data_IF_783893758958
#
_entry.id   IF_783893758958
#
_cell.length_a   1.000
_cell.length_b   1.000
_cell.length_c   1.000
_cell.angle_alpha   90.00
_cell.angle_beta   90.00
_cell.angle_gamma   90.00
#
_symmetry.space_group_name_H-M   'P 1'
#
loop_
_entity.id
_entity.type
_entity.pdbx_description
1 polymer ?
#
# COMPACT_ATOMS: atom_id res chain seq x y z
N UNK A 1 15.59 -6.56 -10.31
CA UNK A 1 16.88 -5.05 -10.32
C UNK A 1 16.17 -3.81 -10.28
N UNK A 2 15.01 -3.80 -10.85
CA UNK A 2 14.47 -2.35 -10.32
C UNK A 2 13.85 -2.15 -8.93
N UNK A 3 13.11 -3.36 -8.59
CA UNK A 3 12.30 -3.02 -7.30
C UNK A 3 13.00 -3.03 -5.97
N UNK A 4 14.62 -3.86 -6.13
CA UNK A 4 15.50 -3.83 -5.07
C UNK A 4 16.37 -2.74 -5.17
N UNK A 5 16.16 -2.10 -6.27
CA UNK A 5 16.57 -0.21 -6.28
C UNK A 5 15.88 0.84 -5.93
N UNK A 6 14.63 0.89 -5.80
CA UNK A 6 13.35 1.25 -5.67
C UNK A 6 13.36 1.25 -3.64
N UNK A 7 13.23 -0.13 -3.24
CA UNK A 7 13.56 -0.37 -1.95
C UNK A 7 15.27 0.06 -0.84
N UNK A 8 16.25 0.00 -1.60
CA UNK A 8 17.58 0.86 -1.44
C UNK A 8 17.26 2.19 -1.33
N UNK A 9 16.90 3.09 -2.05
CA UNK A 9 16.46 4.12 -1.98
C UNK A 9 15.91 4.39 -0.94
N UNK A 10 14.44 4.26 -0.75
CA UNK A 10 13.24 4.35 0.57
C UNK A 10 14.11 3.92 1.78
N UNK A 11 14.90 3.09 1.63
CA UNK A 11 15.83 3.10 3.16
C UNK A 11 16.84 3.77 3.05
N UNK A 12 17.52 4.70 2.00
CA UNK A 12 18.37 5.67 2.23
C UNK A 12 18.05 7.10 2.85
N UNK A 13 16.63 7.37 1.93
CA UNK A 13 15.98 8.46 2.54
C UNK A 13 14.66 8.75 3.47
N UNK A 14 14.47 7.59 4.14
CA UNK A 14 13.41 7.88 4.75
C UNK A 14 13.91 6.83 6.22
N UNK A 15 14.64 5.94 6.08
CA UNK A 15 15.34 5.16 7.48
C UNK A 15 15.94 6.18 8.43
N UNK A 16 16.30 7.52 8.11
CA UNK A 16 17.26 8.00 8.88
C UNK A 16 16.07 8.81 10.23
N UNK A 17 14.61 9.48 9.72
CA UNK A 17 13.89 10.08 10.12
C UNK A 17 12.90 8.86 10.68
N UNK A 18 12.56 8.05 10.60
CA UNK A 18 10.98 7.03 10.98
C UNK A 18 11.56 5.26 10.69
N UNK A 19 12.07 4.69 11.41
CA UNK A 19 12.15 3.07 10.88
C UNK A 19 11.25 2.33 10.82
N UNK A 20 10.12 3.08 11.67
CA UNK A 20 8.85 2.18 11.52
C UNK A 20 8.26 2.27 9.92
N UNK A 21 8.22 3.76 9.87
CA UNK A 21 7.14 4.15 8.58
C UNK A 21 7.90 3.58 7.13
N UNK A 22 9.45 3.89 6.96
CA UNK A 22 10.85 3.23 6.55
C UNK A 22 10.13 1.86 6.00
N UNK A 23 10.05 0.68 7.23
CA UNK A 23 9.52 -0.71 6.87
C UNK A 23 8.25 -0.60 6.21
N UNK A 24 6.97 -0.11 7.02
CA UNK A 24 5.72 0.38 6.58
C UNK A 24 5.80 0.30 4.63
N UNK A 25 6.75 1.44 4.30
CA UNK A 25 6.42 1.90 2.73
C UNK A 25 6.88 0.65 2.08
N UNK A 26 8.39 0.15 2.48
CA UNK A 26 9.41 -0.59 1.74
C UNK A 26 8.51 -2.45 1.49
N UNK A 27 7.74 -1.91 2.67
CA UNK A 27 7.00 -3.78 2.27
C UNK A 27 5.89 -3.69 1.59
N UNK A 28 5.52 -2.15 1.43
CA UNK A 28 4.15 -2.03 0.94
C UNK A 28 4.35 -1.75 -0.41
N UNK A 29 6.04 -0.78 -0.98
CA UNK A 29 6.14 -0.99 -2.46
C UNK A 29 6.78 -3.06 -2.89
N UNK A 30 7.36 -3.41 -1.88
CA UNK A 30 7.64 -5.06 -2.18
C UNK A 30 6.78 -5.62 -2.67
N UNK A 31 5.33 -5.47 -2.26
CA UNK A 31 3.93 -6.25 -2.35
C UNK A 31 3.36 -5.90 -3.40
N UNK A 32 3.62 -4.13 -3.71
CA UNK A 32 2.91 -3.63 -4.76
C UNK A 32 3.59 -4.03 -5.94
N UNK A 33 5.11 -4.13 -6.02
CA UNK A 33 5.62 -4.22 -7.35
C UNK A 33 5.98 -6.33 -7.44
N UNK A 34 5.71 -6.97 -6.46
CA UNK A 34 5.72 -8.18 -6.85
C UNK A 34 4.38 -8.36 -8.17
N UNK A 35 5.40 -10.12 -9.10
CA UNK A 35 4.40 -10.20 -9.74
C UNK A 35 3.13 -11.18 -9.02
N UNK A 36 3.22 -11.72 -8.28
CA UNK A 36 2.25 -12.44 -7.80
C UNK A 36 1.57 -11.62 -6.49
N UNK A 37 0.22 -11.52 -6.42
CA UNK A 37 -0.68 -11.04 -5.43
C UNK A 37 -1.52 -11.97 -4.31
N UNK A 38 -0.61 -12.06 -3.32
CA UNK A 38 -1.96 -12.75 -2.13
C UNK A 38 -2.41 -12.16 -1.07
N UNK A 39 -3.20 -13.09 -0.55
CA UNK A 39 -3.54 -11.89 0.89
C UNK A 39 -2.55 -11.84 1.88
N UNK A 40 -1.85 -12.80 2.21
CA UNK A 40 -0.82 -13.19 2.83
C UNK A 40 0.17 -12.30 3.09
N UNK A 41 0.22 -11.05 1.63
CA UNK A 41 1.53 -10.20 1.64
C UNK A 41 0.78 -9.00 2.16
N UNK A 42 -0.18 -8.44 2.16
CA UNK A 42 -1.37 -7.84 2.91
C UNK A 42 -1.15 -7.37 4.62
N UNK A 43 -0.75 -8.19 5.46
CA UNK A 43 -0.41 -8.50 6.39
C UNK A 43 0.80 -7.62 6.84
N UNK A 44 1.48 -7.98 6.23
CA UNK A 44 2.74 -7.67 6.26
C UNK A 44 3.22 -6.18 7.00
N UNK A 45 2.59 -5.35 5.70
CA UNK A 45 2.51 -3.82 5.99
C UNK A 45 1.31 -3.75 7.17
N UNK A 46 0.35 -4.31 7.11
CA UNK A 46 -0.97 -3.85 7.97
C UNK A 46 -0.27 -4.13 9.35
N UNK A 47 0.83 -5.18 9.82
CA UNK A 47 1.18 -5.37 10.95
C UNK A 47 1.91 -3.81 11.81
N UNK A 48 2.18 -3.13 10.65
CA UNK A 48 3.17 -1.91 10.99
C UNK A 48 2.02 -0.37 11.31
N UNK A 49 1.15 -0.53 11.36
CA UNK A 49 0.04 0.08 10.76
C UNK A 49 0.31 1.15 12.23
N UNK A 50 -0.49 -0.33 13.48
CA UNK A 50 -0.30 0.67 14.60
C UNK A 50 0.44 1.30 15.52
N UNK A 51 1.90 0.81 14.60
CA UNK A 51 3.09 1.72 14.93
C UNK A 51 3.53 3.47 14.43
N UNK A 52 2.65 3.17 13.58
CA UNK A 52 3.14 4.59 12.46
C UNK A 52 1.89 5.07 12.80
N UNK A 53 0.68 4.78 12.93
CA UNK A 53 -0.77 5.92 13.06
C UNK A 53 0.08 6.58 14.38
N UNK A 54 0.40 6.68 15.45
CA UNK A 54 0.72 7.98 16.38
C UNK A 54 1.49 9.08 15.61
N UNK A 55 2.21 8.89 14.53
CA UNK A 55 3.11 10.11 13.60
C UNK A 55 2.65 10.70 12.71
N UNK A 56 1.76 9.88 12.48
CA UNK A 56 0.80 10.33 11.16
C UNK A 56 -0.31 11.17 11.91
N UNK A 57 -0.97 11.21 12.89
CA UNK A 57 -1.44 11.71 13.57
C UNK A 57 -1.22 13.02 14.14
N UNK A 58 0.57 12.57 14.99
CA UNK A 58 0.90 14.16 15.67
C UNK A 58 1.30 15.17 14.80
N UNK A 59 1.03 14.88 13.75
CA UNK A 59 1.75 15.97 12.34
C UNK A 59 0.46 16.78 11.77
N UNK A 60 -0.77 16.72 12.03
CA UNK A 60 -1.76 16.84 11.26
C UNK A 60 -2.10 18.45 10.96
N UNK A 61 -1.78 18.75 9.57
CA UNK A 61 -1.71 20.32 9.43
C UNK A 61 -3.07 19.55 8.56
N UNK A 62 -4.57 20.52 8.21
CA UNK A 62 -5.60 20.13 7.94
C UNK A 62 -6.01 20.30 6.31
N UNK A 63 -4.88 20.37 5.35
CA UNK A 63 -4.51 19.91 4.62
C UNK A 63 -4.05 18.84 3.34
N UNK A 64 -2.88 18.14 4.28
CA UNK A 64 -2.31 17.21 3.80
C UNK A 64 -2.49 15.74 4.48
N UNK A 65 -3.67 16.45 5.36
CA UNK A 65 -4.08 15.00 6.13
C UNK A 65 -5.55 14.19 4.72
N UNK A 66 -6.11 15.35 4.31
CA UNK A 66 -6.91 14.77 2.91
C UNK A 66 -7.08 13.22 2.34
N UNK A 67 -5.08 13.67 1.91
CA UNK A 67 -4.67 12.65 0.96
C UNK A 67 -4.62 11.13 1.55
N UNK A 68 -3.91 11.55 2.91
CA UNK A 68 -3.65 10.18 3.63
C UNK A 68 -4.77 9.63 4.16
N UNK A 69 -6.00 10.20 4.67
CA UNK A 69 -7.18 9.31 4.65
C UNK A 69 -8.04 8.88 3.57
N UNK A 70 -8.13 9.64 2.46
CA UNK A 70 -8.87 9.75 1.66
C UNK A 70 -8.19 8.18 0.74
N UNK A 71 -6.78 8.04 0.53
CA UNK A 71 -6.37 6.57 0.64
C UNK A 71 -5.96 5.34 1.57
N UNK A 72 -6.37 6.25 3.15
CA UNK A 72 -6.57 5.03 3.95
C UNK A 72 -7.95 4.24 3.71
N UNK A 73 -8.85 5.13 3.26
CA UNK A 73 -9.99 4.85 3.33
C UNK A 73 -10.29 3.99 1.48
N UNK A 74 -9.77 4.37 0.78
CA UNK A 74 -9.47 3.55 -0.82
C UNK A 74 -8.89 2.00 -0.75
N UNK A 75 -7.81 1.85 0.05
CA UNK A 75 -7.27 1.18 0.17
C UNK A 75 -7.75 -0.17 0.59
N UNK A 76 -9.04 -0.62 1.30
CA UNK A 76 -9.48 -1.39 2.05
C UNK A 76 -10.82 -1.96 1.14
N UNK A 77 -11.14 -0.74 0.48
CA UNK A 77 -12.35 -1.13 -0.96
C UNK A 77 -11.71 -1.27 -2.01
N UNK A 78 -10.65 -1.23 -2.61
CA UNK A 78 -9.43 -1.88 -3.36
C UNK A 78 -9.22 -2.73 -3.01
N UNK A 79 -9.04 -3.73 -2.21
CA UNK A 79 -8.45 -4.77 -1.44
C UNK A 79 -9.72 -5.75 -1.48
N UNK A 80 -11.23 -5.34 -1.19
CA UNK A 80 -12.30 -5.87 -0.76
C UNK A 80 -12.87 -6.01 -2.51
N UNK A 81 -12.71 -5.09 -3.31
CA UNK A 81 -13.22 -5.37 -4.41
C UNK A 81 -12.26 -6.45 -5.34
N UNK A 82 -10.97 -6.12 -5.43
CA UNK A 82 -10.10 -7.20 -5.94
C UNK A 82 -10.21 -8.68 -5.58
N UNK A 83 -10.63 -8.61 -4.33
CA UNK A 83 -10.94 -9.83 -3.55
C UNK A 83 -12.18 -10.84 -3.95
N UNK A 84 -13.27 -10.16 -4.35
CA UNK A 84 -14.76 -10.34 -4.72
C UNK A 84 -14.70 -11.26 -6.08
N UNK A 85 -13.55 -10.51 -6.94
CA UNK A 85 -13.14 -11.29 -8.38
C UNK A 85 -12.73 -12.06 -8.04
N UNK A 86 -11.16 -12.23 -7.54
CA UNK A 86 -10.68 -13.61 -7.05
C UNK A 86 -11.35 -14.52 -6.67
N UNK A 87 -12.12 -14.27 -6.06
CA UNK A 87 -12.61 -15.11 -5.26
C UNK A 87 -14.03 -15.88 -6.54
N UNK A 88 -14.56 -15.42 -6.78
CA UNK A 88 -15.48 -15.71 -7.71
C UNK A 88 -14.44 -16.42 -8.85
N UNK A 89 -13.56 -16.01 -9.36
CA UNK A 89 -12.29 -17.11 -10.16
C UNK A 89 -11.78 -18.36 -9.65
N UNK A 90 -11.73 -17.91 -8.60
CA UNK A 90 -10.92 -19.20 -7.78
C UNK A 90 -11.86 -20.31 -7.19
N UNK A 91 -12.92 -20.07 -6.29
CA UNK A 91 -13.43 -20.55 -5.21
C UNK A 91 -15.08 -21.22 -6.22
N UNK A 92 -15.43 -20.07 -7.13
CA UNK A 92 -16.70 -20.49 -7.59
C UNK A 92 -16.59 -20.99 -8.71
N UNK A 93 -15.05 -20.68 -9.25
CA UNK A 93 -15.11 -21.24 -10.90
C UNK A 93 -15.74 -20.61 -12.13
N UNK A 94 -16.43 -19.48 -11.92
CA UNK A 94 -17.34 -18.45 -12.84
C UNK A 94 -15.47 -17.97 -13.80
N UNK A 95 -15.42 -17.77 -15.16
CA UNK A 95 -14.47 -17.07 -15.83
C UNK A 95 -14.11 -15.87 -15.85
N UNK A 96 -14.05 -15.53 -14.82
CA UNK A 96 -13.90 -13.76 -14.19
C UNK A 96 -12.80 -13.17 -14.34
N UNK A 97 -11.93 -13.70 -15.31
CA UNK A 97 -10.15 -13.18 -15.34
C UNK A 97 -10.17 -11.39 -15.97
N UNK A 98 -10.75 -11.67 -17.07
CA UNK A 98 -11.01 -9.87 -17.27
C UNK A 98 -10.95 -8.93 -16.34
N UNK A 99 -12.23 -9.21 -15.06
CA UNK A 99 -12.43 -8.77 -14.43
C UNK A 99 -11.26 -8.56 -13.21
N UNK A 100 -10.70 -9.53 -12.75
CA UNK A 100 -9.58 -9.79 -11.94
C UNK A 100 -8.58 -9.08 -12.38
N UNK A 101 -7.88 -9.46 -13.82
CA UNK A 101 -6.69 -8.32 -14.26
C UNK A 101 -7.37 -6.78 -14.44
N UNK A 102 -8.70 -6.48 -14.39
CA UNK A 102 -8.76 -5.31 -14.49
C UNK A 102 -8.80 -4.62 -12.44
N UNK A 103 -9.15 -5.22 -12.04
CA UNK A 103 -9.70 -4.80 -10.65
C UNK A 103 -7.86 -4.86 -10.30
N UNK A 104 -6.95 -5.71 -10.76
CA UNK A 104 -5.87 -5.85 -9.98
C UNK A 104 -4.83 -4.40 -10.45
N UNK A 105 -5.04 -3.77 -11.39
CA UNK A 105 -4.40 -2.87 -12.39
C UNK A 105 -5.28 -1.52 -11.24
N UNK A 106 -6.31 -1.87 -10.89
CA UNK A 106 -7.25 -0.54 -10.05
C UNK A 106 -6.17 -0.95 -8.91
N UNK A 107 -6.10 -1.87 -8.00
CA UNK A 107 -5.73 -1.78 -7.15
C UNK A 107 -4.34 -1.89 -6.72
N UNK A 108 -3.66 -2.09 -7.79
CA UNK A 108 -2.11 -1.31 -7.95
C UNK A 108 -2.00 -0.13 -7.44
N UNK A 109 -2.54 0.58 -8.82
CA UNK A 109 -2.74 1.99 -8.67
C UNK A 109 -3.26 3.01 -6.90
N UNK A 110 -4.20 2.12 -6.81
CA UNK A 110 -4.55 2.47 -5.42
C UNK A 110 -3.17 2.13 -4.61
N UNK A 111 -2.58 0.91 -4.32
CA UNK A 111 -1.46 1.12 -3.74
C UNK A 111 -0.18 1.92 -4.20
N UNK A 112 0.03 2.21 -5.34
CA UNK A 112 1.06 3.58 -5.88
C UNK A 112 0.83 4.57 -5.25
N UNK A 113 -0.45 4.96 -5.62
CA UNK A 113 -1.18 6.33 -4.06
C UNK A 113 -1.07 6.33 -2.53
N UNK A 114 -1.52 5.24 -1.95
CA UNK A 114 -0.96 5.02 -0.64
C UNK A 114 0.32 5.75 -0.07
N UNK A 115 1.10 4.55 -1.20
CA UNK A 115 2.60 5.00 -1.23
C UNK A 115 3.40 6.54 -1.24
N UNK A 116 2.71 6.88 -2.23
CA UNK A 116 3.27 8.27 -2.48
C UNK A 116 2.29 9.32 -1.03
N UNK A 117 1.30 9.04 -1.16
CA UNK A 117 1.07 9.59 0.47
C UNK A 117 1.97 9.94 1.46
N UNK A 118 2.32 8.36 1.26
CA UNK A 118 2.99 7.98 2.76
C UNK A 118 4.74 8.86 2.73
N UNK A 119 5.08 8.88 1.85
CA UNK A 119 6.37 9.37 0.79
C UNK A 119 6.44 10.91 0.87
N UNK A 120 4.99 11.51 1.16
CA UNK A 120 5.02 12.98 1.05
C UNK A 120 5.19 13.08 2.66
N UNK A 121 4.61 12.57 3.63
CA UNK A 121 4.18 12.64 4.67
C UNK A 121 5.30 12.96 5.37
N UNK A 122 6.31 11.76 4.86
CA UNK A 122 7.49 11.63 5.96
C UNK A 122 8.45 12.50 5.57
N UNK A 123 8.69 13.44 3.80
CA UNK A 123 9.50 14.58 4.12
C UNK A 123 8.88 15.58 4.44
N UNK A 124 7.78 15.88 4.98
CA UNK A 124 7.14 17.26 5.43
C UNK A 124 7.86 16.65 7.35
N UNK A 125 8.21 15.66 7.89
CA UNK A 125 8.41 15.83 9.07
C UNK A 125 9.92 15.93 9.06
#
# INVERSE_FOLDING_TARGET
MAGVAMQLFISHRVASTDVAMAFMIQSMAFVCFNKVSTAQYFVWYLSWVPLVLPQLVKHSGRQENKGLITAAIAWPFGLAHWLAWAYLLEFQGYPVHLFVWGAGIVFFAINVWCITCLLVRVSSS
#
